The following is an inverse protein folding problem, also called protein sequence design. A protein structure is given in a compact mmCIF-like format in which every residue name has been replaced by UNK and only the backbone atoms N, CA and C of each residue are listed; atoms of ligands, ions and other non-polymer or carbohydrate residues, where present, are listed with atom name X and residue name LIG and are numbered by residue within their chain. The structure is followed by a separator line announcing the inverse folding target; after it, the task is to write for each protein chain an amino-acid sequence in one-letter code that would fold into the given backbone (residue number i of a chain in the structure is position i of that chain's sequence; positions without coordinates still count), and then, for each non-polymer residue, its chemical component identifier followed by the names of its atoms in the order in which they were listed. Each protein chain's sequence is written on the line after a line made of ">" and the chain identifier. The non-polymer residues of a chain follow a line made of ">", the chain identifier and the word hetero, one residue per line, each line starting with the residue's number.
data_IF_747459895631
#
_entry.id   IF_747459895631
#
_cell.length_a   1.000
_cell.length_b   1.000
_cell.length_c   1.000
_cell.angle_alpha   90.00
_cell.angle_beta   90.00
_cell.angle_gamma   90.00
#
_symmetry.space_group_name_H-M   'P 1'
#
loop_
_entity.id
_entity.type
_entity.pdbx_description
1 polymer ?
#
# COMPACT_ATOMS: atom_id res chain seq x y z
N UNK A 1 -3.82 -2.88 23.75
CA UNK A 1 -2.69 -3.06 23.27
C UNK A 1 -3.46 -4.29 21.59
N UNK A 2 -3.39 -5.07 22.08
CA UNK A 2 -4.22 -5.83 21.24
C UNK A 2 -5.19 -5.50 19.77
N UNK A 3 -6.04 -5.01 19.86
CA UNK A 3 -6.78 -4.33 19.04
C UNK A 3 -5.86 -3.57 18.19
N UNK A 4 -4.78 -2.56 18.10
CA UNK A 4 -4.05 -2.15 17.26
C UNK A 4 -3.20 -2.42 16.50
N UNK A 5 -3.11 -3.75 16.95
CA UNK A 5 -1.79 -4.99 16.31
C UNK A 5 -2.90 -5.36 15.53
N UNK A 6 -3.92 -5.77 15.82
CA UNK A 6 -5.00 -6.56 14.63
C UNK A 6 -5.17 -5.85 13.22
N UNK A 7 -5.35 -4.13 13.88
CA UNK A 7 -5.57 -3.64 12.52
C UNK A 7 -4.21 -3.36 11.90
N UNK A 8 -2.92 -3.18 12.55
CA UNK A 8 -1.73 -2.92 12.06
C UNK A 8 -1.42 -3.66 11.29
N UNK A 9 -1.61 -5.18 11.16
CA UNK A 9 -0.53 -6.19 10.75
C UNK A 9 -1.78 -6.28 8.99
N UNK A 10 -2.60 -6.46 8.89
CA UNK A 10 -3.42 -6.41 7.39
C UNK A 10 -3.49 -5.00 6.71
N UNK A 11 -3.03 -4.00 7.26
CA UNK A 11 -2.72 -2.47 6.61
C UNK A 11 -1.56 -2.09 6.70
N UNK A 12 -0.46 -3.49 7.41
CA UNK A 12 0.87 -3.39 6.44
C UNK A 12 1.07 -3.81 5.83
N UNK A 13 0.43 -5.01 5.87
CA UNK A 13 0.32 -6.24 4.27
C UNK A 13 -0.83 -5.29 3.40
N UNK A 14 -1.43 -4.27 3.42
CA UNK A 14 -2.22 -3.06 2.29
C UNK A 14 -0.62 -2.47 1.83
N UNK A 15 -0.48 -2.01 2.82
CA UNK A 15 0.23 -0.88 2.09
C UNK A 15 1.62 -1.46 1.55
N UNK A 16 2.39 -2.52 2.27
CA UNK A 16 3.54 -3.25 1.77
C UNK A 16 2.79 -3.83 -0.05
N UNK A 17 1.98 -4.12 0.07
CA UNK A 17 1.48 -4.70 -1.54
C UNK A 17 0.83 -3.62 -2.10
N UNK A 18 0.52 -2.78 -2.03
CA UNK A 18 -0.02 -1.17 -2.93
C UNK A 18 1.38 -0.66 -3.22
N UNK A 19 2.71 -0.22 -2.26
CA UNK A 19 3.63 0.34 -2.59
C UNK A 19 4.44 -0.24 -3.23
N UNK A 20 4.63 -1.82 -3.34
CA UNK A 20 4.85 -2.58 -3.83
C UNK A 20 4.79 -2.92 -5.52
N UNK A 21 3.55 -3.29 -5.48
CA UNK A 21 2.91 -3.35 -6.85
C UNK A 21 2.82 -1.89 -7.85
N UNK A 22 2.26 -0.97 -7.24
CA UNK A 22 2.48 0.61 -7.64
C UNK A 22 3.75 0.61 -8.66
N UNK A 23 5.07 0.45 -7.72
CA UNK A 23 6.25 0.60 -8.14
C UNK A 23 6.10 -0.49 -9.85
N UNK A 24 6.38 -1.25 -9.45
CA UNK A 24 6.70 -2.87 -10.44
C UNK A 24 5.73 -2.60 -11.64
N UNK A 25 4.51 -2.02 -11.42
CA UNK A 25 3.37 -2.36 -12.26
C UNK A 25 3.18 -0.76 -12.92
N UNK A 26 3.47 0.12 -12.33
CA UNK A 26 4.08 1.61 -12.78
C UNK A 26 5.02 2.06 -13.95
N UNK A 27 6.35 1.07 -13.65
CA UNK A 27 7.26 0.93 -14.32
C UNK A 27 6.95 0.18 -15.35
N UNK A 28 6.46 -1.15 -15.17
CA UNK A 28 5.64 -2.24 -16.79
C UNK A 28 5.02 -1.16 -17.72
N UNK A 29 4.19 -0.15 -17.03
CA UNK A 29 3.07 0.41 -17.48
C UNK A 29 3.55 1.59 -18.68
N UNK A 30 4.43 2.12 -17.97
CA UNK A 30 5.77 3.26 -18.30
C UNK A 30 6.70 2.89 -19.61
N UNK A 31 7.05 1.73 -19.38
CA UNK A 31 7.74 1.11 -20.73
C UNK A 31 6.68 0.41 -21.64
N UNK A 32 5.56 -0.03 -21.60
CA UNK A 32 4.47 -0.47 -22.88
C UNK A 32 3.88 0.76 -23.40
N UNK A 33 3.42 1.32 -22.43
CA UNK A 33 1.80 2.39 -22.24
C UNK A 33 2.43 3.40 -22.90
N UNK A 34 3.37 4.03 -21.73
CA UNK A 34 3.75 5.44 -21.74
C UNK A 34 4.75 5.51 -23.00
N UNK A 35 5.65 5.03 -23.22
CA UNK A 35 6.25 5.01 -24.69
C UNK A 35 4.99 5.20 -25.80
N UNK A 36 3.89 4.03 -26.34
CA UNK A 36 3.20 3.67 -27.12
C UNK A 36 2.54 4.94 -27.12
N UNK A 37 1.72 5.75 -25.98
CA UNK A 37 0.41 6.57 -25.75
C UNK A 37 1.21 7.89 -25.70
N UNK A 38 2.93 8.26 -25.33
CA UNK A 38 2.95 9.64 -24.67
C UNK A 38 2.50 9.98 -23.18
N UNK A 39 2.76 8.82 -22.55
CA UNK A 39 1.63 9.09 -21.23
C UNK A 39 3.34 9.64 -20.08
N UNK A 40 2.55 10.57 -19.31
CA UNK A 40 3.84 11.20 -18.42
C UNK A 40 4.40 9.55 -17.13
N UNK A 41 5.38 9.63 -17.06
CA UNK A 41 5.81 8.57 -15.92
C UNK A 41 4.70 8.60 -14.85
N UNK A 42 4.22 9.81 -13.88
CA UNK A 42 2.98 10.51 -13.13
C UNK A 42 1.85 9.66 -13.32
N UNK A 43 1.26 9.86 -14.98
CA UNK A 43 0.30 8.75 -15.27
C UNK A 43 0.40 7.38 -15.14
N UNK A 44 1.31 7.16 -15.71
CA UNK A 44 1.69 5.66 -15.59
C UNK A 44 1.95 5.05 -13.89
N UNK A 45 2.68 5.87 -12.95
CA UNK A 45 1.98 5.26 -12.04
C UNK A 45 0.68 6.11 -11.07
N UNK A 46 -0.06 6.39 -11.67
CA UNK A 46 -1.64 6.69 -11.22
C UNK A 46 -1.94 5.43 -11.40
N UNK A 47 -1.63 4.69 -13.35
CA UNK A 47 -2.36 3.64 -13.10
C UNK A 47 -1.75 2.69 -12.08
N UNK A 48 -0.44 2.74 -11.92
CA UNK A 48 0.28 1.26 -11.24
C UNK A 48 -0.72 1.58 -9.46
N UNK A 49 -0.80 2.42 -8.82
CA UNK A 49 -1.85 2.57 -8.10
C UNK A 49 -3.00 2.04 -8.10
N UNK A 50 -3.70 2.43 -8.85
CA UNK A 50 -5.23 1.76 -9.34
C UNK A 50 -4.99 0.08 -9.39
N UNK A 51 -4.53 -0.18 -10.03
CA UNK A 51 -3.79 -1.71 -9.83
C UNK A 51 -3.36 -2.51 -8.52
N UNK A 52 -2.52 -1.44 -7.77
CA UNK A 52 -2.19 -1.82 -6.45
C UNK A 52 -3.11 -1.90 -5.45
N UNK A 53 -3.86 -0.78 -5.46
CA UNK A 53 -5.20 -0.58 -4.51
C UNK A 53 -6.22 -1.91 -4.11
N UNK A 54 -6.63 -2.17 -5.61
CA UNK A 54 -8.00 -3.30 -6.08
C UNK A 54 -7.12 -4.30 -5.68
N UNK A 55 -5.37 -4.75 -5.89
CA UNK A 55 -5.20 -6.50 -5.72
C UNK A 55 -5.11 -5.94 -3.80
N UNK A 56 -4.53 -4.74 -3.62
CA UNK A 56 -4.22 -4.96 -1.94
C UNK A 56 -5.59 -5.03 -1.08
N UNK A 57 -6.79 -4.55 -1.77
CA UNK A 57 -8.21 -4.46 -1.18
C UNK A 57 -8.27 -6.26 -1.44
N UNK A 58 -8.18 -6.87 -2.26
CA UNK A 58 -8.81 -8.19 -2.33
C UNK A 58 -7.49 -9.20 -1.65
N UNK A 59 -6.27 -8.72 -1.41
CA UNK A 59 -5.48 -9.61 -0.89
C UNK A 59 -5.95 -9.33 0.76
N UNK A 60 -6.16 -8.16 1.33
CA UNK A 60 -6.56 -7.71 2.60
C UNK A 60 -7.47 -8.82 3.57
N UNK A 61 -8.38 -9.36 2.59
CA UNK A 61 -9.34 -10.24 2.93
C UNK A 61 -9.03 -11.54 2.66
N UNK A 62 -8.06 -12.02 2.34
CA UNK A 62 -7.41 -13.14 2.44
C UNK A 62 -6.23 -13.12 3.81
N UNK A 63 -5.45 -12.21 3.60
CA UNK A 63 -5.00 -11.96 5.30
C UNK A 63 -5.24 -11.87 6.72
N UNK A 64 -6.77 -11.24 6.44
CA UNK A 64 -7.47 -11.65 7.69
C UNK A 64 -7.67 -12.86 8.21
N UNK A 65 -8.02 -13.68 6.74
CA UNK A 65 -8.50 -15.18 7.25
C UNK A 65 -7.38 -15.98 7.78
N UNK A 66 -6.45 -15.86 7.08
CA UNK A 66 -4.89 -16.54 7.42
C UNK A 66 -4.68 -15.51 8.61
N UNK A 67 -4.78 -14.63 9.24
CA UNK A 67 -4.30 -14.09 10.61
C UNK A 67 -5.43 -14.79 11.58
N UNK A 68 -6.45 -14.91 11.77
CA UNK A 68 -7.38 -15.00 12.38
C UNK A 68 -6.98 -16.29 13.88
N UNK A 69 -6.23 -16.95 13.18
CA UNK A 69 -5.80 -18.36 13.94
C UNK A 69 -4.93 -17.77 15.64
N UNK A 70 -4.07 -16.51 14.15
CA UNK A 70 -2.38 -16.19 15.40
C UNK A 70 -3.07 -15.01 16.10
N UNK A 71 -3.95 -14.13 15.11
CA UNK A 71 -4.21 -12.95 16.36
C UNK A 71 -6.01 -13.06 16.34
N UNK A 72 -6.43 -13.56 17.31
CA UNK A 72 -7.94 -13.74 17.71
C UNK A 72 -8.50 -12.28 17.64
N UNK A 73 -9.84 -12.41 17.05
CA UNK A 73 -10.59 -10.70 16.95
C UNK A 73 -10.88 -10.67 18.63
N UNK A 74 -10.45 -9.23 19.31
CA UNK A 74 -10.51 -8.97 20.45
C UNK A 74 -12.18 -9.31 20.92
N UNK A 75 -12.03 -9.61 22.25
CA UNK A 75 -13.49 -9.83 22.74
C UNK A 75 -13.88 -8.71 23.06
N UNK A 76 -14.66 -7.83 22.94
CA UNK A 76 -15.25 -6.86 23.38
C UNK A 76 -16.55 -6.52 22.97
N UNK A 77 -17.18 -6.21 24.39
CA UNK A 77 -18.51 -5.95 23.94
C UNK A 77 -19.05 -4.87 22.97
N UNK A 78 -20.15 -4.45 22.85
CA UNK A 78 -20.97 -3.83 21.89
C UNK A 78 -20.32 -2.74 22.28
N UNK A 79 -20.79 -1.99 23.68
CA UNK A 79 -20.82 -0.42 23.82
C UNK A 79 -18.76 -0.32 23.79
N UNK A 80 -18.06 -1.49 24.17
CA UNK A 80 -16.81 -0.36 23.98
C UNK A 80 -15.88 -1.03 22.23
N UNK A 81 -16.77 -1.60 21.29
CA UNK A 81 -16.25 -1.49 20.29
C UNK A 81 -17.09 -0.14 19.75
N UNK A 82 -18.03 0.39 20.47
CA UNK A 82 -18.49 1.58 19.48
C UNK A 82 -17.90 3.28 20.67
N UNK A 83 -16.73 2.36 21.41
CA UNK A 83 -15.71 3.74 22.14
C UNK A 83 -14.96 4.70 21.30
N UNK A 84 -14.93 6.00 21.19
CA UNK A 84 -14.04 6.65 20.72
C UNK A 84 -12.48 6.01 20.62
N UNK A 85 -12.18 5.63 22.09
CA UNK A 85 -11.15 4.85 22.53
C UNK A 85 -10.18 4.04 21.73
N UNK A 86 -11.62 3.06 21.31
CA UNK A 86 -11.35 1.56 20.44
C UNK A 86 -11.25 2.13 19.13
N UNK A 87 -11.96 3.16 18.55
CA UNK A 87 -11.97 3.54 17.18
C UNK A 87 -10.64 4.53 16.79
N UNK A 88 -10.39 4.93 17.59
CA UNK A 88 -8.86 5.58 17.54
C UNK A 88 -7.67 4.81 17.86
N UNK A 89 -7.98 3.75 18.66
CA UNK A 89 -6.60 2.72 18.65
C UNK A 89 -6.55 1.66 17.42
N UNK A 90 -7.74 1.72 16.52
CA UNK A 90 -7.94 1.09 15.46
C UNK A 90 -7.55 1.56 14.40
N UNK A 91 -7.95 3.12 14.34
CA UNK A 91 -7.05 4.04 13.27
C UNK A 91 -6.23 3.87 13.16
N UNK A 92 -5.22 4.32 14.79
CA UNK A 92 -3.99 4.76 14.81
C UNK A 92 -2.76 3.54 14.38
N UNK A 93 -3.26 2.39 14.83
CA UNK A 93 -2.52 1.36 14.74
C UNK A 93 -2.81 0.99 12.87
N UNK A 94 -3.99 0.82 12.21
CA UNK A 94 -3.69 1.19 11.12
C UNK A 94 -3.34 1.82 9.99
N UNK A 95 -2.83 3.38 10.65
CA UNK A 95 -2.15 4.10 9.88
C UNK A 95 -0.89 3.84 10.03
N UNK A 96 -0.38 3.56 11.30
CA UNK A 96 1.26 2.84 11.69
C UNK A 96 1.11 1.85 10.98
N UNK A 97 0.76 1.04 10.49
CA UNK A 97 0.51 -0.38 10.01
C UNK A 97 0.84 0.05 8.44
N UNK A 98 -0.05 1.20 7.74
CA UNK A 98 -0.15 1.27 6.46
C UNK A 98 0.92 1.89 6.35
N UNK A 99 1.73 2.62 6.83
CA UNK A 99 2.87 3.94 6.85
C UNK A 99 4.14 2.58 7.08
N UNK A 100 4.37 2.08 7.75
CA UNK A 100 5.60 0.88 7.61
C UNK A 100 5.33 0.02 6.22
N UNK A 101 4.10 -0.12 6.49
CA UNK A 101 4.11 -1.08 4.77
C UNK A 101 4.78 -0.93 3.58
N UNK A 102 4.26 1.13 3.45
CA UNK A 102 4.84 1.43 2.78
C UNK A 102 6.45 1.46 2.67
N UNK A 103 6.80 1.91 3.41
CA UNK A 103 8.54 1.89 3.82
C UNK A 103 8.79 0.91 3.35
N UNK A 104 8.66 -0.49 3.36
CA UNK A 104 8.97 -1.26 3.34
C UNK A 104 8.87 -1.74 1.89
N UNK A 105 7.30 -1.62 1.60
CA UNK A 105 7.01 -1.79 -0.30
C UNK A 105 8.12 -1.20 -1.25
N UNK A 106 8.51 -0.04 -0.99
CA UNK A 106 9.46 0.49 -1.57
C UNK A 106 10.84 -0.45 -1.79
N UNK A 107 10.65 -1.09 -1.98
CA UNK A 107 11.52 -2.08 -1.42
C UNK A 107 12.30 -2.27 -2.91
N UNK A 108 11.22 -2.18 -4.36
CA UNK A 108 11.47 -2.42 -5.31
C UNK A 108 12.52 -1.36 -5.94
N UNK A 109 12.56 0.04 -5.48
CA UNK A 109 13.40 0.91 -6.05
C UNK A 109 14.88 0.86 -5.68
N UNK A 110 15.13 -0.15 -4.96
CA UNK A 110 16.78 -0.91 -4.83
C UNK A 110 17.41 -1.56 -6.05
N UNK A 111 16.29 -1.99 -6.65
CA UNK A 111 16.36 -2.68 -8.42
C UNK A 111 16.30 -2.23 -9.55
N UNK A 112 15.59 -0.64 -8.99
CA UNK A 112 15.74 -0.09 -10.34
C UNK A 112 16.70 0.78 -11.03
N UNK A 113 17.61 1.09 -11.41
CA UNK A 113 18.68 1.75 -11.81
C UNK A 113 17.92 3.68 -12.53
N UNK A 114 18.21 4.49 -12.21
CA UNK A 114 17.42 5.80 -12.63
C UNK A 114 17.62 5.95 -14.19
N UNK A 115 16.73 5.91 -15.09
CA UNK A 115 16.65 5.86 -16.28
C UNK A 115 16.74 7.59 -16.46
N UNK A 116 17.59 8.25 -16.21
CA UNK A 116 18.12 9.77 -16.76
C UNK A 116 17.72 9.39 -18.13
N UNK A 117 16.08 9.81 -18.31
CA UNK A 117 16.28 10.47 -19.83
C UNK A 117 16.68 12.12 -19.61
N UNK A 118 18.18 12.18 -20.47
CA UNK A 118 18.17 13.44 -20.88
C UNK A 118 17.63 14.31 -21.75
N UNK A 119 17.01 14.99 -21.24
CA UNK A 119 16.04 16.03 -21.49
C UNK A 119 16.56 17.65 -21.19
N UNK A 120 18.06 17.06 -22.44
CA UNK A 120 18.98 18.48 -22.06
C UNK A 120 18.13 19.90 -23.17
N UNK A 121 17.33 20.92 -22.73
CA UNK A 121 17.05 21.91 -23.33
C UNK A 121 15.89 23.02 -23.28
N UNK A 122 16.21 24.00 -21.92
CA UNK A 122 15.29 25.00 -21.94
C UNK A 122 14.01 25.26 -21.33
N UNK A 123 13.87 25.55 -20.08
CA UNK A 123 13.33 27.26 -20.76
C UNK A 123 13.47 27.42 -19.06
N UNK A 124 14.14 29.13 -19.11
CA UNK A 124 14.21 30.20 -17.92
C UNK A 124 13.14 30.26 -17.47
#
# INVERSE_FOLDING_TARGET
>A
MKLGLVAAVPCFTFGFLDNAIMLVCGEAIEGSLGVKFGLSAMACAAMGNVVADTTGQVSGGTVDTMLRPVLPAPRLSEAQRASRAASLTHAVGGAVGIFVGCVFGSFPLLFYEERQDDDDGGVA
#
